data_IF_988868592320
#
_entry.id   IF_988868592320
#
_cell.length_a   1.000
_cell.length_b   1.000
_cell.length_c   1.000
_cell.angle_alpha   90.00
_cell.angle_beta   90.00
_cell.angle_gamma   90.00
#
_symmetry.space_group_name_H-M   'P 1'
#
loop_
_entity.id
_entity.type
_entity.pdbx_description
1 polymer ?
#
# COMPACT_ATOMS: atom_id res chain seq x y z
N UNK A 1 -24.54 7.30 -17.62
CA UNK A 1 -23.19 8.01 -17.08
C UNK A 1 -22.11 6.39 -16.53
N UNK A 2 -21.52 6.59 -16.87
CA UNK A 2 -20.39 5.69 -16.52
C UNK A 2 -19.77 5.93 -15.03
N UNK A 3 -19.73 5.47 -13.78
CA UNK A 3 -19.30 6.37 -12.37
C UNK A 3 -17.59 6.24 -12.81
N UNK A 4 -16.98 7.07 -12.20
CA UNK A 4 -16.01 7.47 -12.15
C UNK A 4 -14.90 6.11 -11.99
N UNK A 5 -14.22 6.04 -13.46
CA UNK A 5 -13.12 4.73 -13.68
C UNK A 5 -12.25 4.63 -11.66
N UNK A 6 -12.52 3.50 -11.01
CA UNK A 6 -11.86 3.21 -10.14
C UNK A 6 -10.15 2.99 -10.55
N UNK A 7 -9.17 3.66 -10.29
CA UNK A 7 -7.88 3.42 -10.04
C UNK A 7 -7.44 1.88 -9.91
N UNK A 8 -6.48 0.88 -10.32
CA UNK A 8 -5.52 -0.19 -9.68
C UNK A 8 -5.16 0.23 -8.64
N UNK A 9 -4.31 1.67 -8.12
CA UNK A 9 -4.14 1.62 -6.99
C UNK A 9 -5.22 1.89 -5.67
N UNK A 10 -5.77 2.21 -6.38
CA UNK A 10 -7.40 2.83 -5.37
C UNK A 10 -7.83 1.05 -4.97
N UNK A 11 -7.90 0.40 -6.08
CA UNK A 11 -8.18 -0.70 -5.62
C UNK A 11 -7.15 -1.69 -4.65
N UNK A 12 -6.03 -1.58 -4.71
CA UNK A 12 -5.05 -2.18 -3.71
C UNK A 12 -4.68 -1.45 -2.78
N UNK A 13 -4.87 -0.15 -2.64
CA UNK A 13 -4.99 0.74 -1.63
C UNK A 13 -5.98 0.01 -0.49
N UNK A 14 -7.39 -0.27 -1.27
CA UNK A 14 -8.75 -0.87 -0.57
C UNK A 14 -8.34 -2.26 0.06
N UNK A 15 -7.96 -2.90 -0.62
CA UNK A 15 -7.41 -4.46 -0.36
C UNK A 15 -6.25 -4.47 0.95
N UNK A 16 -5.16 -3.06 0.73
CA UNK A 16 -3.98 -3.15 1.74
C UNK A 16 -5.12 -2.83 2.95
N UNK A 17 -6.17 -2.24 2.93
CA UNK A 17 -6.32 -1.66 4.34
C UNK A 17 -7.73 -2.76 4.51
N UNK A 18 -8.16 -3.41 3.66
CA UNK A 18 -8.89 -4.82 4.05
C UNK A 18 -7.94 -5.77 5.02
N UNK A 19 -6.41 -5.68 4.59
CA UNK A 19 -5.80 -6.93 5.23
C UNK A 19 -5.00 -6.21 6.06
N UNK A 20 -4.95 -5.54 6.29
CA UNK A 20 -4.79 -4.43 8.00
C UNK A 20 -5.51 -4.58 8.72
N UNK A 21 -6.90 -4.78 8.62
CA UNK A 21 -8.24 -4.90 9.79
C UNK A 21 -8.00 -6.95 9.82
N UNK A 22 -7.42 -7.89 8.82
CA UNK A 22 -7.11 -8.82 9.16
C UNK A 22 -5.36 -9.52 9.97
N UNK A 23 -4.58 -8.74 9.89
CA UNK A 23 -3.02 -8.41 10.32
C UNK A 23 -2.63 -7.02 11.21
N UNK A 24 -3.47 -6.93 12.05
CA UNK A 24 -3.62 -5.51 12.21
C UNK A 24 -2.40 -5.28 13.43
N UNK A 25 -1.39 -6.41 13.06
CA UNK A 25 0.44 -5.75 13.74
C UNK A 25 0.83 -5.16 12.75
N UNK A 26 0.57 -5.39 11.14
CA UNK A 26 1.22 -4.63 10.76
C UNK A 26 1.08 -3.10 10.41
N UNK A 27 -0.37 -2.70 11.41
CA UNK A 27 -0.42 -1.33 11.37
C UNK A 27 -0.45 -1.08 13.02
N UNK A 28 1.14 -1.04 13.75
CA UNK A 28 1.37 -0.79 14.60
C UNK A 28 2.80 0.06 14.25
N UNK A 29 3.38 0.64 15.85
CA UNK A 29 4.71 1.62 15.81
C UNK A 29 5.25 0.42 17.01
N UNK A 30 6.41 0.59 17.05
CA UNK A 30 7.50 0.73 17.88
C UNK A 30 7.88 1.85 18.71
N UNK A 31 7.14 1.64 20.19
CA UNK A 31 7.96 2.56 20.82
C UNK A 31 9.13 2.41 22.17
N UNK A 32 10.32 2.89 21.08
CA UNK A 32 11.46 2.64 22.16
C UNK A 32 11.86 3.28 23.33
N UNK A 33 11.01 4.09 23.66
CA UNK A 33 11.17 5.00 24.46
C UNK A 33 10.63 4.46 25.94
N UNK A 34 9.33 3.82 25.48
CA UNK A 34 8.48 2.83 26.63
C UNK A 34 8.43 1.61 26.59
N UNK A 35 9.26 1.23 25.46
CA UNK A 35 10.09 -0.14 25.35
C UNK A 35 9.05 -1.01 25.22
N UNK A 36 7.39 -0.51 23.77
CA UNK A 36 6.25 -0.90 23.26
C UNK A 36 6.31 -1.34 22.50
N UNK A 37 5.13 -2.50 21.86
CA UNK A 37 4.51 -2.08 20.53
C UNK A 37 2.96 -1.60 20.63
N UNK A 38 2.73 -0.24 20.00
CA UNK A 38 1.42 0.72 20.24
C UNK A 38 0.71 -0.05 18.73
N UNK A 39 -0.35 -1.18 19.09
CA UNK A 39 -1.27 -1.01 18.00
C UNK A 39 -1.98 0.36 17.42
N UNK A 40 -1.72 0.89 16.21
CA UNK A 40 -3.06 1.71 15.75
C UNK A 40 -4.24 1.65 15.73
N UNK A 41 -5.16 2.58 16.03
CA UNK A 41 -6.67 2.28 15.96
C UNK A 41 -7.22 2.55 14.35
N UNK A 42 -6.64 3.42 13.78
CA UNK A 42 -6.52 3.60 12.39
C UNK A 42 -6.09 3.12 11.70
N UNK A 43 -6.19 3.15 10.35
CA UNK A 43 -5.44 2.94 9.60
C UNK A 43 -5.47 4.78 8.44
N UNK A 44 -4.46 5.13 8.33
CA UNK A 44 -3.87 6.11 8.09
C UNK A 44 -2.67 5.79 6.90
N UNK A 45 -3.27 5.50 5.37
CA UNK A 45 -2.86 5.19 4.33
C UNK A 45 -1.78 6.11 3.55
N UNK A 46 -0.26 6.42 3.71
CA UNK A 46 0.53 6.77 2.85
C UNK A 46 0.32 6.07 1.67
N UNK A 47 0.86 6.73 0.58
CA UNK A 47 1.04 5.98 -0.69
C UNK A 47 2.56 6.99 -1.53
N UNK A 48 3.21 6.68 -2.30
CA UNK A 48 4.25 7.28 -2.63
C UNK A 48 3.18 8.08 -3.96
N UNK A 49 4.42 9.34 -3.95
CA UNK A 49 3.90 10.47 -5.11
C UNK A 49 5.61 10.57 -5.68
N UNK A 50 5.48 10.37 -6.85
CA UNK A 50 6.68 10.88 -7.24
C UNK A 50 6.49 12.70 -7.94
N UNK A 51 7.47 13.21 -7.53
CA UNK A 51 7.08 14.88 -8.27
C UNK A 51 8.54 15.24 -8.93
N UNK A 52 8.38 16.43 -9.24
CA UNK A 52 9.97 16.85 -9.91
C UNK A 52 10.84 17.33 -8.75
N UNK A 53 10.29 17.67 -7.48
CA UNK A 53 11.07 18.09 -6.70
C UNK A 53 11.24 16.77 -5.58
N UNK A 54 10.86 15.20 -6.13
CA UNK A 54 11.04 14.50 -5.35
C UNK A 54 10.04 13.81 -4.95
N UNK A 55 10.36 12.53 -4.13
CA UNK A 55 9.13 11.72 -3.77
C UNK A 55 8.74 12.43 -2.37
N UNK A 56 7.42 12.08 -2.49
CA UNK A 56 6.71 12.48 -1.11
C UNK A 56 5.64 11.28 -0.46
N UNK A 57 5.18 11.32 0.43
CA UNK A 57 4.53 10.44 0.74
C UNK A 57 2.86 11.26 1.53
N UNK A 58 1.95 11.40 1.08
CA UNK A 58 0.81 12.04 1.52
C UNK A 58 -0.36 10.78 1.80
N UNK A 59 -1.10 11.53 2.83
CA UNK A 59 -1.68 10.52 3.46
C UNK A 59 -3.03 10.56 3.38
N UNK A 60 -3.52 9.20 3.00
CA UNK A 60 -5.28 9.33 2.87
C UNK A 60 -5.58 9.18 4.13
N UNK A 61 -6.09 9.92 5.24
CA UNK A 61 -6.78 10.10 6.35
C UNK A 61 -7.63 8.96 6.26
N UNK A 62 -7.97 8.19 7.36
CA UNK A 62 -8.82 7.32 7.62
C UNK A 62 -9.43 6.12 6.42
N UNK A 63 -8.14 5.46 5.94
CA UNK A 63 -8.51 4.77 5.00
C UNK A 63 -9.26 3.73 4.81
N UNK A 64 -9.21 3.09 6.32
CA UNK A 64 -9.87 1.34 6.70
C UNK A 64 -11.18 2.00 6.83
N UNK A 65 -11.87 3.03 6.71
CA UNK A 65 -13.57 3.69 6.71
C UNK A 65 -13.77 4.10 4.93
N UNK A 66 -12.65 3.84 3.95
CA UNK A 66 -13.40 4.32 3.35
C UNK A 66 -13.65 3.15 2.31
N UNK A 67 -14.36 3.44 0.93
CA UNK A 67 -14.06 2.47 -0.25
C UNK A 67 -13.59 3.27 -0.94
N UNK A 68 -13.55 1.96 -2.31
CA UNK A 68 -12.59 2.18 -3.60
C UNK A 68 -12.31 3.45 -4.24
N UNK A 69 -13.64 3.84 -4.40
CA UNK A 69 -14.05 5.13 -5.07
C UNK A 69 -14.11 6.45 -4.17
N UNK A 70 -13.95 6.19 -2.88
CA UNK A 70 -13.30 7.28 -2.15
C UNK A 70 -12.28 7.45 -1.90
N UNK A 71 -11.30 6.39 -1.78
CA UNK A 71 -9.60 6.35 -1.76
C UNK A 71 -9.53 6.99 -3.31
N UNK A 72 -9.69 6.41 -4.56
CA UNK A 72 -9.43 6.68 -5.41
C UNK A 72 -9.51 8.44 -5.87
N UNK A 73 -10.47 8.98 -5.71
CA UNK A 73 -10.88 10.57 -5.55
C UNK A 73 -9.77 11.31 -4.73
N UNK A 74 -9.24 10.54 -3.57
CA UNK A 74 -8.62 11.16 -2.20
C UNK A 74 -6.76 10.83 -2.65
N UNK A 75 -6.70 10.21 -3.23
CA UNK A 75 -5.21 9.68 -4.04
C UNK A 75 -5.08 11.13 -5.27
N UNK A 76 -6.10 10.80 -6.09
CA UNK A 76 -6.09 11.97 -7.06
C UNK A 76 -5.90 13.28 -6.69
N UNK A 77 -6.51 13.60 -5.90
CA UNK A 77 -6.52 15.00 -5.11
C UNK A 77 -5.19 15.37 -4.70
N UNK A 78 -4.69 14.13 -3.74
CA UNK A 78 -3.21 14.82 -3.15
C UNK A 78 -2.50 14.23 -4.20
N UNK A 79 -2.40 13.86 -5.03
CA UNK A 79 -1.81 13.60 -6.31
C UNK A 79 -1.45 15.10 -7.20
N UNK A 80 -2.34 15.76 -7.12
CA UNK A 80 -2.65 17.07 -8.08
C UNK A 80 -2.05 18.09 -7.03
N UNK A 81 -2.22 17.83 -5.72
CA UNK A 81 -1.40 18.45 -4.95
C UNK A 81 -0.21 18.44 -4.63
N UNK A 82 0.51 16.95 -4.52
CA UNK A 82 1.90 17.03 -5.07
C UNK A 82 2.50 17.63 -5.60
N UNK A 83 2.25 17.31 -7.18
CA UNK A 83 2.48 17.89 -8.49
C UNK A 83 2.63 19.47 -8.56
N UNK A 84 1.70 20.26 -7.84
CA UNK A 84 1.72 21.54 -7.43
C UNK A 84 2.24 22.31 -6.49
N UNK A 85 2.65 20.84 -5.60
CA UNK A 85 3.91 21.72 -4.58
C UNK A 85 2.80 22.33 -3.38
N UNK A 86 1.65 21.51 -3.11
CA UNK A 86 0.46 22.36 -2.55
C UNK A 86 0.05 21.93 -1.59
N UNK A 87 0.86 20.48 -1.05
CA UNK A 87 0.47 20.03 0.26
C UNK A 87 0.98 20.64 1.38
N UNK A 88 0.16 20.40 2.53
CA UNK A 88 0.30 21.01 3.63
C UNK A 88 1.17 20.04 4.39
N UNK A 89 1.52 20.30 5.85
CA UNK A 89 2.27 19.03 6.52
C UNK A 89 1.93 18.23 7.15
N UNK A 90 0.15 19.01 7.40
CA UNK A 90 -0.96 17.37 7.73
C UNK A 90 -1.11 16.95 6.87
N UNK A 91 -0.70 16.73 5.37
CA UNK A 91 -1.07 15.86 4.34
C UNK A 91 0.13 14.52 4.50
N UNK A 92 1.59 15.03 4.84
CA UNK A 92 2.48 14.51 4.88
C UNK A 92 2.70 13.82 6.13
N UNK A 93 2.10 13.71 6.95
CA UNK A 93 2.48 13.18 8.37
C UNK A 93 1.16 12.82 9.11
N UNK A 94 1.60 11.64 9.83
CA UNK A 94 0.33 10.45 10.72
C UNK A 94 0.22 9.07 9.92
N UNK A 95 1.06 8.88 8.79
CA UNK A 95 0.83 7.63 8.00
C UNK A 95 0.90 6.25 8.79
N UNK A 96 0.50 5.25 9.00
CA UNK A 96 -0.06 4.58 9.48
C UNK A 96 0.64 2.96 8.68
N UNK A 97 0.77 2.85 7.62
CA UNK A 97 0.86 2.43 6.74
C UNK A 97 1.49 3.02 5.43
N UNK A 98 2.42 2.56 4.38
CA UNK A 98 2.61 2.82 3.27
C UNK A 98 2.70 2.06 1.83
N UNK A 99 1.40 2.11 0.62
CA UNK A 99 1.68 1.42 -0.40
C UNK A 99 1.98 2.18 -1.35
N UNK A 100 3.28 1.59 -1.64
CA UNK A 100 4.45 2.62 -2.74
C UNK A 100 4.26 1.29 -4.38
N UNK A 101 4.19 2.18 -5.24
CA UNK A 101 3.60 1.25 -6.54
C UNK A 101 5.11 1.96 -7.87
N UNK A 102 5.75 1.23 -7.18
CA UNK A 102 7.17 1.32 -8.29
C UNK A 102 6.83 0.63 -9.84
N UNK A 103 5.67 0.50 -10.02
CA UNK A 103 5.25 -0.10 -11.25
C UNK A 103 5.52 1.33 -12.85
N UNK A 104 5.25 2.26 -11.96
CA UNK A 104 5.54 3.57 -12.71
C UNK A 104 6.54 3.90 -13.36
N UNK A 105 7.78 3.00 -12.42
CA UNK A 105 8.73 3.28 -12.97
C UNK A 105 9.71 1.73 -13.79
N UNK A 106 8.75 1.06 -13.91
CA UNK A 106 9.03 0.27 -15.02
C UNK A 106 10.13 -1.04 -14.19
N UNK A 107 9.49 -1.20 -13.21
CA UNK A 107 10.56 -2.01 -12.00
C UNK A 107 9.46 -3.50 -11.48
N UNK A 108 9.67 -4.38 -11.47
CA UNK A 108 9.10 -5.88 -10.78
C UNK A 108 8.92 -5.50 -8.94
N UNK A 109 10.17 -5.19 -8.53
CA UNK A 109 9.59 -4.97 -7.41
C UNK A 109 10.84 -4.13 -6.58
N UNK A 110 10.67 -4.03 -4.78
CA UNK A 110 11.79 -3.27 -4.41
C UNK A 110 12.18 -3.46 -3.18
N UNK A 111 12.83 -3.41 -2.50
CA UNK A 111 13.20 -3.93 -0.85
C UNK A 111 12.89 -2.47 -0.27
N UNK A 112 11.89 -1.33 0.08
CA UNK A 112 12.52 -0.16 0.67
C UNK A 112 12.86 -0.46 1.88
N UNK A 113 12.50 0.98 2.46
CA UNK A 113 13.04 0.95 3.86
C UNK A 113 12.13 1.56 4.37
N UNK A 114 11.62 1.36 5.45
CA UNK A 114 9.84 1.86 5.97
C UNK A 114 10.27 2.77 6.55
N UNK A 115 9.26 3.90 6.63
CA UNK A 115 8.62 5.23 7.17
C UNK A 115 8.85 4.94 8.50
N UNK A 116 9.58 5.06 8.79
CA UNK A 116 9.09 5.14 10.39
C UNK A 116 8.51 6.52 10.96
N UNK A 117 7.70 6.47 11.63
CA UNK A 117 7.57 4.69 12.81
C UNK A 117 6.24 4.31 12.36
N UNK A 118 5.95 4.11 10.97
CA UNK A 118 5.56 3.01 10.35
C UNK A 118 6.51 1.17 10.93
N UNK A 119 5.18 0.57 11.22
CA UNK A 119 5.74 -0.90 11.18
C UNK A 119 5.88 -1.60 9.76
N UNK A 120 5.71 -1.44 8.54
CA UNK A 120 5.40 -1.55 7.77
C UNK A 120 5.09 -1.31 6.09
N UNK A 121 5.62 -1.70 4.49
CA UNK A 121 5.27 -0.97 3.69
C UNK A 121 4.94 -2.17 2.62
N UNK A 122 4.07 -1.86 1.60
CA UNK A 122 3.77 -2.94 0.51
C UNK A 122 4.45 -2.17 -0.39
N UNK A 123 4.90 -2.52 -1.16
CA UNK A 123 5.66 -2.44 -2.50
C UNK A 123 4.62 -2.99 -3.33
N UNK A 124 4.26 -3.04 -4.63
CA UNK A 124 3.78 -2.81 -5.90
C UNK A 124 4.83 -2.83 -7.25
N UNK A 125 5.28 -3.94 -7.83
CA UNK A 125 6.08 -3.73 -8.96
C UNK A 125 4.53 -2.87 -10.20
N UNK A 126 5.96 -3.31 -11.08
CA UNK A 126 4.92 -3.32 -12.56
C UNK A 126 3.76 -4.14 -13.03
N UNK A 127 2.79 -4.43 -13.47
CA UNK A 127 1.92 -5.43 -13.70
C UNK A 127 2.07 -5.52 -15.22
N UNK A 128 2.37 -6.25 -15.91
CA UNK A 128 3.01 -6.79 -17.20
C UNK A 128 2.27 -8.12 -17.53
N UNK A 129 2.41 -8.71 -18.86
CA UNK A 129 2.09 -10.40 -19.33
C UNK A 129 3.56 -10.98 -19.14
N UNK A 130 3.54 -11.84 -18.53
CA UNK A 130 4.50 -12.96 -18.46
C UNK A 130 4.12 -14.09 -18.54
N UNK A 131 4.99 -14.96 -19.09
CA UNK A 131 4.56 -16.60 -19.13
C UNK A 131 4.06 -16.87 -17.90
N UNK A 132 3.20 -17.74 -17.33
CA UNK A 132 2.51 -18.32 -16.29
C UNK A 132 2.24 -19.52 -16.70
N UNK A 133 2.59 -20.54 -15.51
CA UNK A 133 1.66 -21.93 -15.35
C UNK A 133 0.53 -21.74 -14.92
N UNK A 134 -0.75 -21.69 -15.28
CA UNK A 134 -2.62 -21.52 -15.09
C UNK A 134 -3.27 -23.03 -15.42
N UNK A 135 -3.87 -23.48 -14.09
CA UNK A 135 -4.87 -24.31 -14.08
C UNK A 135 -3.64 -25.83 -15.09
N UNK A 136 -2.46 -25.67 -14.74
CA UNK A 136 -1.64 -26.96 -14.95
C UNK A 136 -0.86 -26.65 -16.92
N UNK A 137 -1.37 -26.08 -17.25
CA UNK A 137 -0.93 -25.35 -19.28
C UNK A 137 -0.18 -24.14 -18.65
N UNK A 138 0.69 -23.60 -19.67
CA UNK A 138 1.72 -22.61 -20.14
C UNK A 138 0.61 -21.40 -20.82
N UNK A 139 0.29 -20.48 -19.76
CA UNK A 139 -0.25 -19.37 -20.52
C UNK A 139 0.22 -17.66 -20.31
N UNK A 140 -0.15 -16.94 -21.28
CA UNK A 140 0.45 -15.45 -20.64
C UNK A 140 -0.83 -14.92 -19.77
N UNK A 141 -0.41 -13.87 -18.80
CA UNK A 141 -1.20 -13.74 -17.86
C UNK A 141 -0.44 -12.16 -17.13
N UNK A 142 -1.14 -11.35 -17.03
CA UNK A 142 -0.85 -10.02 -16.36
C UNK A 142 -0.42 -10.60 -14.67
N UNK A 143 0.70 -10.09 -14.50
CA UNK A 143 1.26 -10.68 -13.31
C UNK A 143 2.09 -9.38 -12.60
N UNK A 144 1.89 -9.81 -11.49
CA UNK A 144 2.76 -8.41 -10.65
C UNK A 144 3.47 -9.12 -9.81
N UNK A 145 4.45 -8.80 -8.81
CA UNK A 145 5.35 -8.97 -7.89
C UNK A 145 5.18 -7.37 -6.62
N UNK A 146 4.74 -8.37 -5.47
CA UNK A 146 4.71 -7.51 -4.20
C UNK A 146 5.91 -7.69 -3.09
N UNK A 147 5.81 -6.75 -2.57
CA UNK A 147 7.21 -6.50 -1.97
C UNK A 147 6.52 -6.17 -0.65
N UNK A 148 6.74 -6.68 0.31
CA UNK A 148 6.70 -6.33 2.02
C UNK A 148 7.63 -6.55 2.90
N UNK A 149 8.11 -4.96 3.14
CA UNK A 149 9.29 -4.72 3.99
C UNK A 149 8.58 -4.81 5.19
N UNK A 150 9.04 -5.20 6.49
CA UNK A 150 8.10 -4.87 7.96
C UNK A 150 9.13 -5.28 9.32
N UNK A 151 8.76 -4.60 10.27
CA UNK A 151 9.45 -4.66 11.59
C UNK A 151 9.69 -6.02 12.24
N UNK A 152 10.13 -7.12 12.34
CA UNK A 152 10.28 -8.12 12.90
C UNK A 152 9.69 -7.76 14.41
N UNK A 153 10.19 -6.78 14.90
CA UNK A 153 9.95 -6.63 16.65
C UNK A 153 8.40 -6.78 16.90
N UNK A 154 7.50 -5.91 15.78
CA UNK A 154 5.98 -6.13 15.66
C UNK A 154 5.11 -7.35 15.41
N UNK A 155 5.87 -8.53 14.32
CA UNK A 155 5.23 -9.56 13.93
C UNK A 155 6.29 -10.45 13.53
N UNK A 156 6.42 -11.98 13.03
CA UNK A 156 6.93 -13.09 12.71
C UNK A 156 6.73 -13.17 11.54
N UNK A 157 7.23 -13.99 10.69
CA UNK A 157 6.76 -14.23 8.77
C UNK A 157 5.56 -15.09 9.02
N UNK A 158 4.86 -15.42 9.76
CA UNK A 158 3.19 -15.67 9.64
C UNK A 158 2.20 -15.33 9.32
N UNK A 159 2.32 -13.94 10.32
CA UNK A 159 2.00 -12.70 10.27
C UNK A 159 2.13 -11.90 8.91
N UNK A 160 3.41 -11.76 8.59
CA UNK A 160 3.91 -10.85 7.24
C UNK A 160 3.44 -12.07 6.02
N UNK A 161 3.68 -13.06 6.05
CA UNK A 161 3.46 -14.08 5.01
C UNK A 161 1.79 -14.21 4.75
N UNK A 162 0.76 -14.25 6.02
CA UNK A 162 -0.35 -14.57 5.94
C UNK A 162 -0.78 -12.89 5.10
N UNK A 163 -0.91 -11.78 5.96
CA UNK A 163 -0.60 -10.18 5.20
C UNK A 163 -0.41 -10.65 3.80
N UNK A 164 0.33 -10.58 2.78
CA UNK A 164 1.03 -10.90 1.16
C UNK A 164 0.19 -11.95 0.95
N UNK A 165 -0.63 -13.24 1.19
CA UNK A 165 -0.89 -14.29 0.31
C UNK A 165 -2.59 -13.55 0.53
N UNK A 166 -2.96 -12.79 1.53
CA UNK A 166 -4.16 -12.47 1.59
C UNK A 166 -4.61 -11.35 0.44
N UNK A 167 -3.66 -10.48 0.61
CA UNK A 167 -3.89 -9.05 -0.58
C UNK A 167 -3.55 -10.06 -2.05
N UNK A 168 -2.30 -11.03 -2.39
CA UNK A 168 -2.36 -11.13 -3.53
C UNK A 168 -3.85 -12.29 -3.87
N UNK A 169 -4.42 -12.98 -2.98
CA UNK A 169 -6.31 -13.34 -2.83
C UNK A 169 -6.92 -12.66 -3.76
N UNK A 170 -6.82 -11.85 -2.93
CA UNK A 170 -7.89 -10.44 -3.04
C UNK A 170 -7.46 -10.02 -4.37
N UNK A 171 -6.51 -9.81 -5.08
CA UNK A 171 -5.87 -9.10 -6.67
C UNK A 171 -5.98 -10.24 -7.06
N UNK A 172 -6.01 -11.19 -7.47
CA UNK A 172 -6.34 -12.73 -8.12
C UNK A 172 -7.84 -12.72 -8.58
N UNK A 173 -8.66 -12.70 -7.16
CA UNK A 173 -9.74 -12.87 -7.08
C UNK A 173 -10.67 -11.51 -6.44
N UNK A 174 -10.86 -10.42 -7.37
CA UNK A 174 -11.26 -9.52 -6.19
C UNK A 174 -12.98 -9.31 -5.92
N UNK A 175 -13.38 -10.24 -6.58
CA UNK A 175 -14.97 -10.33 -5.94
C UNK A 175 -15.40 -10.83 -4.73
#
# INVERSE_FOLDING_TARGET
>A
SAGPKVSVLALLARVCTAALARFPELNATVDTEAREIVRLPGVHLGFAAQTDRGLVVPVVRDAHTRNAESIGAEIARLTELARTGKLSPAQLTGGTFTLNNYGVFGVDGSTPIINHPEAAMLGVGRIMPKPWVHQGELAVRQVVQLSLTFDHRVCDGGTAGGFLRYVADCVEQPA
#
